data_IF_198955038175
#
_entry.id   IF_198955038175
#
_cell.length_a   1.000
_cell.length_b   1.000
_cell.length_c   1.000
_cell.angle_alpha   90.00
_cell.angle_beta   90.00
_cell.angle_gamma   90.00
#
_symmetry.space_group_name_H-M   'P 1'
#
loop_
_entity.id
_entity.type
_entity.pdbx_description
1 polymer ?
#
# COMPACT_ATOMS: atom_id res chain seq x y z
N UNK A 1 14.59 -10.15 -15.65
CA UNK A 1 14.21 -9.26 -16.08
C UNK A 1 12.56 -9.04 -16.11
N UNK A 2 11.98 -9.56 -16.64
CA UNK A 2 10.60 -9.26 -16.72
C UNK A 2 9.82 -9.40 -15.42
N UNK A 3 9.89 -10.77 -14.40
CA UNK A 3 9.68 -10.96 -13.60
C UNK A 3 10.58 -10.51 -12.18
N UNK A 4 11.12 -9.51 -12.43
CA UNK A 4 11.99 -8.53 -11.38
C UNK A 4 11.35 -7.00 -11.53
N UNK A 5 11.01 -7.09 -12.40
CA UNK A 5 10.38 -5.74 -12.89
C UNK A 5 8.74 -5.81 -11.93
N UNK A 6 7.85 -6.82 -12.31
CA UNK A 6 7.17 -7.00 -10.98
C UNK A 6 7.00 -6.91 -10.19
N UNK A 7 7.94 -7.99 -9.62
CA UNK A 7 8.34 -7.78 -8.01
C UNK A 7 8.19 -6.55 -7.61
N UNK A 8 9.31 -5.76 -8.17
CA UNK A 8 9.29 -4.13 -7.77
C UNK A 8 8.38 -3.34 -7.91
N UNK A 9 7.64 -3.54 -8.76
CA UNK A 9 6.30 -2.83 -8.59
C UNK A 9 5.34 -3.26 -7.73
N UNK A 10 5.34 -4.20 -7.66
CA UNK A 10 4.01 -4.77 -6.27
C UNK A 10 4.98 -4.02 -5.23
N UNK A 11 6.00 -4.32 -5.12
CA UNK A 11 6.78 -4.07 -3.37
C UNK A 11 6.66 -2.43 -3.32
N UNK A 12 6.61 -1.65 -4.62
CA UNK A 12 6.71 0.06 -4.05
C UNK A 12 5.42 0.26 -4.66
N UNK A 13 4.48 -0.23 -4.83
CA UNK A 13 2.55 -0.17 -4.52
C UNK A 13 2.13 -0.50 -3.41
N UNK A 14 2.94 -1.51 -2.47
CA UNK A 14 2.17 -2.20 -1.33
C UNK A 14 2.68 -1.02 -0.45
N UNK A 15 4.49 -0.22 -0.53
CA UNK A 15 4.71 0.31 0.57
C UNK A 15 4.06 1.54 0.76
N UNK A 16 3.84 2.02 -0.73
CA UNK A 16 3.08 3.24 -1.15
C UNK A 16 1.67 3.02 -0.07
N UNK A 17 1.24 1.76 -0.58
CA UNK A 17 -0.14 1.85 -0.40
C UNK A 17 -0.42 1.86 1.62
N UNK A 18 0.94 1.06 2.08
CA UNK A 18 1.17 0.87 3.36
C UNK A 18 1.26 2.69 3.76
N UNK A 19 1.85 3.41 3.45
CA UNK A 19 1.98 4.89 3.76
C UNK A 19 0.87 5.72 3.44
N UNK A 20 0.17 5.74 2.30
CA UNK A 20 -1.11 6.27 2.02
C UNK A 20 -1.85 5.97 3.19
N UNK A 21 -2.30 4.59 3.62
CA UNK A 21 -2.74 3.89 5.02
C UNK A 21 -2.47 4.45 6.07
N UNK A 22 -1.08 4.57 6.79
CA UNK A 22 -1.13 5.14 7.95
C UNK A 22 -1.36 6.69 7.85
N UNK A 23 -0.66 7.57 6.80
CA UNK A 23 -1.27 9.09 6.41
C UNK A 23 -2.51 9.57 7.41
N UNK A 24 -3.74 8.77 6.31
CA UNK A 24 -4.77 8.19 6.79
C UNK A 24 -5.04 8.16 7.79
N UNK A 25 -4.26 6.99 8.28
CA UNK A 25 -5.60 6.72 10.12
C UNK A 25 -4.85 7.75 11.47
N UNK A 26 -3.45 7.45 11.01
CA UNK A 26 -2.76 7.92 12.22
C UNK A 26 -2.69 9.36 12.43
N UNK A 27 -2.76 10.18 11.18
CA UNK A 27 -2.92 11.35 10.93
C UNK A 27 -3.39 11.98 10.74
N UNK A 28 -4.53 12.11 9.49
CA UNK A 28 -5.44 12.75 9.07
C UNK A 28 -6.98 12.28 9.98
N UNK A 29 -7.59 11.43 10.21
CA UNK A 29 -8.36 11.30 11.31
C UNK A 29 -8.26 11.38 12.55
N UNK A 30 -7.25 11.21 13.25
CA UNK A 30 -6.93 12.10 14.47
C UNK A 30 -7.09 13.31 14.40
N UNK A 31 -6.14 14.65 13.44
CA UNK A 31 -6.36 15.62 13.27
C UNK A 31 -8.06 16.08 12.97
N UNK A 32 -8.83 15.24 12.38
CA UNK A 32 -10.33 15.57 11.65
C UNK A 32 -10.72 15.80 13.01
N UNK A 33 -10.68 14.41 14.42
CA UNK A 33 -11.48 14.25 15.19
C UNK A 33 -10.75 15.54 16.47
N UNK A 34 -9.84 15.88 16.15
CA UNK A 34 -9.51 17.20 17.07
C UNK A 34 -10.05 18.68 16.97
N UNK A 35 -10.17 18.71 15.28
CA UNK A 35 -10.60 20.21 14.94
C UNK A 35 -12.50 20.09 14.98
N UNK A 36 -13.10 18.91 15.01
CA UNK A 36 -14.67 18.34 15.46
C UNK A 36 -14.48 19.03 16.86
N UNK A 37 -13.90 19.10 17.81
CA UNK A 37 -13.90 19.97 18.79
C UNK A 37 -14.02 20.91 18.55
N UNK A 38 -13.62 21.43 18.45
CA UNK A 38 -13.60 23.00 18.00
C UNK A 38 -14.84 23.60 17.39
N UNK A 39 -15.46 24.21 17.83
CA UNK A 39 -17.15 24.57 17.27
C UNK A 39 -16.77 25.90 16.68
N UNK A 40 -15.95 26.68 16.67
CA UNK A 40 -15.57 28.10 16.54
C UNK A 40 -15.54 27.87 15.26
N UNK A 41 -15.39 28.99 13.92
CA UNK A 41 -15.83 29.34 12.93
C UNK A 41 -14.35 28.46 12.07
N UNK A 42 -13.21 29.22 12.82
CA UNK A 42 -12.07 28.12 12.36
C UNK A 42 -12.02 27.18 12.05
N UNK A 43 -12.64 26.16 13.25
CA UNK A 43 -12.50 24.56 13.59
C UNK A 43 -13.65 23.76 12.32
N UNK A 44 -14.78 24.69 12.29
CA UNK A 44 -15.67 24.64 11.27
C UNK A 44 -14.58 24.10 9.67
N UNK A 45 -14.13 25.52 9.46
CA UNK A 45 -13.30 25.25 8.32
C UNK A 45 -12.06 24.15 8.14
N UNK A 46 -11.37 23.84 9.15
CA UNK A 46 -10.55 23.16 8.70
C UNK A 46 -11.46 21.47 9.16
N UNK A 47 -12.28 21.11 9.74
CA UNK A 47 -12.80 20.13 9.51
C UNK A 47 -13.30 19.84 8.40
N UNK A 48 -14.04 20.70 7.24
CA UNK A 48 -14.26 20.66 5.89
C UNK A 48 -12.99 20.57 4.61
N UNK A 49 -11.99 20.95 5.12
CA UNK A 49 -10.26 20.92 4.40
C UNK A 49 -10.01 19.50 4.80
N UNK A 50 -9.73 19.23 6.42
CA UNK A 50 -9.46 17.79 6.47
C UNK A 50 -10.31 16.87 6.00
N UNK A 51 -11.59 16.51 6.05
CA UNK A 51 -12.30 15.93 4.92
C UNK A 51 -12.20 15.96 3.45
N UNK A 52 -12.16 16.83 2.86
CA UNK A 52 -11.59 16.88 1.47
C UNK A 52 -10.08 16.68 1.36
N UNK A 53 -9.63 16.34 2.34
CA UNK A 53 -7.71 16.30 2.59
C UNK A 53 -8.14 14.68 2.38
N UNK A 54 -8.81 14.22 2.97
CA UNK A 54 -9.22 12.54 3.54
C UNK A 54 -9.32 12.45 2.41
N UNK A 55 -10.57 12.55 1.79
CA UNK A 55 -11.68 12.23 0.38
C UNK A 55 -10.17 12.10 -0.64
N UNK A 56 -9.39 12.71 -0.95
CA UNK A 56 -8.73 12.64 -1.80
C UNK A 56 -7.33 11.64 -1.92
N UNK A 57 -7.03 11.56 -0.55
CA UNK A 57 -6.12 10.65 0.18
C UNK A 57 -6.59 9.09 -0.22
N UNK A 58 -7.65 8.95 0.37
CA UNK A 58 -8.71 7.56 0.01
C UNK A 58 -8.60 7.38 -1.43
N UNK A 59 -8.91 8.67 -2.36
CA UNK A 59 -9.08 8.20 -3.74
C UNK A 59 -7.66 8.09 -3.97
N UNK A 60 -6.71 8.21 -3.57
CA UNK A 60 -5.06 7.86 -3.95
C UNK A 60 -4.54 6.52 -3.45
N UNK A 61 -5.02 6.32 -2.55
CA UNK A 61 -5.02 4.52 -2.10
C UNK A 61 -5.58 3.91 -2.99
N UNK A 62 -7.11 4.52 -2.62
CA UNK A 62 -7.98 3.12 -4.20
C UNK A 62 -7.41 2.99 -5.45
N UNK A 63 -6.69 3.90 -6.07
CA UNK A 63 -6.10 3.71 -7.18
C UNK A 63 -4.60 2.74 -7.36
N UNK A 64 -3.91 3.28 -5.85
CA UNK A 64 -2.50 2.18 -5.74
C UNK A 64 -3.32 1.26 -5.39
N UNK A 65 -4.41 0.81 -4.81
CA UNK A 65 -4.70 -0.50 -4.48
C UNK A 65 -5.16 -1.18 -5.91
N UNK A 66 -5.63 -0.84 -7.25
CA UNK A 66 -5.96 -1.10 -8.33
C UNK A 66 -4.85 -1.73 -9.00
N UNK A 67 -4.25 -0.54 -9.44
CA UNK A 67 -2.67 -0.54 -9.96
C UNK A 67 -1.88 -2.05 -9.11
N UNK A 68 -2.06 -2.01 -7.81
CA UNK A 68 -1.74 -3.22 -7.28
C UNK A 68 -2.47 -4.73 -7.86
N UNK A 69 -3.72 -4.54 -7.71
CA UNK A 69 -4.66 -5.76 -8.13
C UNK A 69 -3.59 -6.52 -9.70
N UNK A 70 -3.55 -5.63 -10.26
CA UNK A 70 -3.65 -5.95 -11.86
C UNK A 70 -1.84 -6.74 -11.85
N UNK A 71 -1.11 -6.10 -11.09
CA UNK A 71 0.55 -6.21 -10.76
C UNK A 71 -0.26 -7.85 -10.18
N UNK A 72 -0.66 -7.70 -9.10
CA UNK A 72 -1.05 -9.17 -8.70
C UNK A 72 -1.16 -10.14 -9.34
N UNK A 73 -2.17 -9.90 -9.99
CA UNK A 73 -2.78 -10.83 -11.11
C UNK A 73 -1.78 -11.22 -11.70
N UNK A 74 -0.35 -10.85 -12.48
CA UNK A 74 0.29 -10.92 -13.75
C UNK A 74 1.58 -11.77 -12.23
N UNK A 75 1.92 -10.92 -11.15
CA UNK A 75 3.20 -11.74 -10.55
C UNK A 75 3.07 -12.81 -9.88
N UNK A 76 1.69 -13.17 -9.12
CA UNK A 76 0.86 -14.21 -8.21
C UNK A 76 1.49 -15.38 -8.96
N UNK A 77 0.81 -15.93 -10.22
CA UNK A 77 1.32 -16.90 -11.89
C UNK A 77 2.50 -17.25 -11.69
N UNK A 78 3.44 -15.97 -11.75
CA UNK A 78 4.83 -16.13 -11.44
C UNK A 78 5.70 -17.01 -10.78
N UNK A 79 5.26 -16.46 -9.21
CA UNK A 79 5.68 -17.12 -7.95
C UNK A 79 5.03 -18.15 -8.12
N UNK A 80 4.27 -18.90 -8.56
CA UNK A 80 3.35 -19.98 -8.22
C UNK A 80 4.02 -21.00 -8.74
N UNK A 81 4.38 -20.48 -10.28
CA UNK A 81 5.19 -21.44 -11.71
C UNK A 81 6.59 -21.93 -10.76
N UNK A 82 7.08 -20.37 -9.94
CA UNK A 82 8.82 -20.95 -9.22
C UNK A 82 8.70 -21.05 -8.22
N UNK A 83 7.80 -21.96 -7.70
CA UNK A 83 7.27 -22.67 -6.38
C UNK A 83 7.58 -21.77 -4.82
N UNK A 84 7.53 -20.17 -5.43
CA UNK A 84 7.79 -19.57 -4.29
C UNK A 84 7.25 -19.65 -3.20
N UNK A 85 7.89 -19.97 -1.95
CA UNK A 85 7.13 -20.52 -0.58
C UNK A 85 8.06 -19.30 0.66
N UNK A 86 7.58 -19.64 1.65
CA UNK A 86 8.04 -18.80 2.58
C UNK A 86 9.52 -19.57 3.18
N UNK A 87 9.34 -20.87 2.60
CA UNK A 87 10.99 -21.32 3.04
C UNK A 87 11.61 -21.26 1.90
N UNK A 88 11.12 -21.27 0.84
CA UNK A 88 12.25 -20.59 0.07
C UNK A 88 11.65 -19.49 -1.29
N UNK A 89 11.78 -18.15 -1.19
CA UNK A 89 11.01 -17.18 -1.71
C UNK A 89 11.82 -16.77 -2.79
N UNK A 90 11.50 -16.12 -4.29
CA UNK A 90 11.84 -15.60 -4.88
C UNK A 90 12.49 -14.28 -4.83
N UNK A 91 13.82 -14.49 -4.67
CA UNK A 91 14.83 -13.13 -4.25
C UNK A 91 14.47 -11.86 -5.52
N UNK A 92 15.04 -10.65 -5.23
CA UNK A 92 15.44 -9.94 -5.94
C UNK A 92 16.04 -8.68 -5.27
N UNK A 93 17.20 -8.24 -5.86
CA UNK A 93 18.15 -6.66 -5.13
C UNK A 93 17.91 -5.73 -5.78
N UNK A 94 17.03 -4.90 -4.82
CA UNK A 94 16.76 -3.44 -5.05
C UNK A 94 17.01 -2.72 -4.40
N UNK A 95 17.52 -1.26 -4.59
CA UNK A 95 17.76 0.03 -3.36
C UNK A 95 18.71 -1.39 -1.89
N UNK A 96 19.48 -1.52 -2.54
CA UNK A 96 21.01 -2.16 -1.98
C UNK A 96 20.25 -2.84 -0.75
N UNK A 97 18.97 -3.36 -0.79
CA UNK A 97 18.66 -4.57 0.04
C UNK A 97 17.98 -5.99 -1.43
N UNK A 98 18.46 -7.27 0.17
CA UNK A 98 17.53 -8.08 -1.10
C UNK A 98 16.05 -8.41 -0.05
N UNK A 99 15.14 -8.83 -1.34
CA UNK A 99 13.92 -8.50 -1.04
C UNK A 99 13.76 -10.23 -1.54
N UNK A 100 12.69 -11.03 -0.56
CA UNK A 100 12.09 -12.24 -0.78
C UNK A 100 10.49 -12.07 -1.19
N UNK A 101 9.77 -12.52 -1.92
CA UNK A 101 8.60 -12.71 -1.86
C UNK A 101 8.12 -13.95 -1.94
N UNK A 102 7.48 -14.02 -1.80
CA UNK A 102 6.15 -15.92 -1.07
C UNK A 102 5.06 -15.64 -1.31
N UNK A 103 4.52 -16.66 -1.17
CA UNK A 103 2.50 -17.12 -1.67
C UNK A 103 2.26 -17.66 -0.40
N UNK A 104 1.36 -17.37 0.33
CA UNK A 104 1.13 -17.61 1.75
C UNK A 104 -0.46 -19.00 1.29
N UNK A 105 -0.71 -19.44 2.15
CA UNK A 105 -1.84 -20.74 2.41
C UNK A 105 -3.30 -20.11 1.77
N UNK A 106 -3.41 -18.61 2.25
CA UNK A 106 -4.62 -17.78 1.37
C UNK A 106 -4.27 -16.66 0.21
N UNK A 107 -2.95 -17.61 -0.41
CA UNK A 107 -3.02 -16.74 -1.47
C UNK A 107 -2.69 -15.52 -1.48
N UNK A 108 -1.96 -14.88 -0.78
CA UNK A 108 -1.42 -13.52 -1.05
C UNK A 108 0.23 -13.71 -0.93
N UNK A 109 0.49 -12.79 -1.57
CA UNK A 109 2.17 -12.24 -1.75
C UNK A 109 2.28 -11.81 -0.99
N UNK A 110 3.72 -12.37 0.00
CA UNK A 110 4.46 -11.47 1.12
C UNK A 110 5.39 -11.37 0.43
N UNK A 111 6.26 -10.29 1.08
CA UNK A 111 7.93 -9.87 0.67
C UNK A 111 8.53 -9.99 2.52
N UNK A 112 9.83 -10.02 2.66
CA UNK A 112 10.95 -9.97 4.04
C UNK A 112 11.72 -9.01 3.35
#
# INVERSE_FOLDING_TARGET
MENEILAIQYLENKEKALAERAEIDLELKPALAEADQDKSAAGKQATEALKTTIDLKESAFQQTVEGMTLIFSEFFPVLQTLGATKDNPYHIFYHEKDYGFYIDDNKNIHYT
#
